data_IF_500384765954
#
_entry.id   IF_500384765954
#
_cell.length_a   1.000
_cell.length_b   1.000
_cell.length_c   1.000
_cell.angle_alpha   90.00
_cell.angle_beta   90.00
_cell.angle_gamma   90.00
#
_symmetry.space_group_name_H-M   'P 1'
#
loop_
_entity.id
_entity.type
_entity.pdbx_description
1 polymer ?
#
# COMPACT_ATOMS: atom_id res chain seq x y z
N UNK A 1 -25.55 0.00 -14.83
CA UNK A 1 -24.54 -1.33 -14.96
C UNK A 1 -24.09 -1.61 -13.12
N UNK A 2 -25.10 -3.07 -12.60
CA UNK A 2 -24.35 -3.03 -11.48
C UNK A 2 -23.55 -3.71 -10.81
N UNK A 3 -22.09 -3.64 -10.29
CA UNK A 3 -20.91 -4.28 -10.32
C UNK A 3 -21.26 -5.80 -9.54
N UNK A 4 -21.62 -6.98 -10.41
CA UNK A 4 -22.19 -8.27 -9.52
C UNK A 4 -21.14 -8.41 -8.79
N UNK A 5 -21.21 -7.69 -7.39
CA UNK A 5 -20.46 -8.24 -6.44
C UNK A 5 -21.75 -8.52 -5.16
N UNK A 6 -21.06 -9.54 -4.36
CA UNK A 6 -22.11 -10.13 -3.28
C UNK A 6 -22.89 -8.55 -2.34
N UNK A 7 -23.97 -8.16 -2.99
CA UNK A 7 -24.81 -6.86 -2.04
C UNK A 7 -24.01 -6.22 -0.94
N UNK A 8 -23.90 -7.56 0.09
CA UNK A 8 -23.41 -7.71 1.44
C UNK A 8 -22.21 -6.83 1.89
N UNK A 9 -21.36 -7.27 0.62
CA UNK A 9 -19.79 -7.22 0.60
C UNK A 9 -19.47 -5.49 1.48
N UNK A 10 -18.65 -5.92 2.47
CA UNK A 10 -18.55 -4.19 3.10
C UNK A 10 -17.24 -3.29 2.13
N UNK A 11 -16.64 -4.17 0.83
CA UNK A 11 -15.78 -3.57 -0.02
C UNK A 11 -15.80 -4.43 -1.20
N UNK A 12 -15.79 -3.68 -2.34
CA UNK A 12 -15.88 -4.40 -3.40
C UNK A 12 -15.16 -3.62 -4.70
N UNK A 13 -14.49 -4.49 -5.02
CA UNK A 13 -13.34 -3.41 -6.31
C UNK A 13 -13.48 -4.37 -7.42
N UNK A 14 -13.60 -3.46 -8.90
CA UNK A 14 -13.89 -4.13 -9.97
C UNK A 14 -13.52 -2.92 -11.18
N UNK A 15 -12.63 -3.88 -12.33
CA UNK A 15 -12.64 -3.05 -13.57
C UNK A 15 -14.04 -2.82 -13.43
N UNK A 16 -14.28 -1.67 -14.84
CA UNK A 16 -15.17 -0.89 -15.51
C UNK A 16 -14.84 -0.36 -16.62
N UNK A 17 -15.58 -0.87 -17.94
CA UNK A 17 -15.24 -0.26 -19.27
C UNK A 17 -14.76 -1.26 -19.92
N UNK A 18 -14.57 -1.36 -21.30
CA UNK A 18 -14.02 -1.94 -22.49
C UNK A 18 -13.42 -0.68 -22.94
N UNK A 19 -11.71 -1.59 -23.74
CA UNK A 19 -10.80 -0.59 -24.61
C UNK A 19 -10.25 0.43 -23.59
N UNK A 20 -9.90 1.71 -23.89
CA UNK A 20 -8.45 2.37 -23.90
C UNK A 20 -9.14 3.41 -22.45
N UNK A 21 -10.52 3.37 -22.65
CA UNK A 21 -11.25 4.33 -21.45
C UNK A 21 -11.73 3.18 -20.50
N UNK A 22 -10.79 1.97 -19.53
CA UNK A 22 -11.25 1.18 -18.70
C UNK A 22 -10.57 2.07 -17.08
N UNK A 23 -12.01 1.64 -16.47
CA UNK A 23 -11.49 2.24 -14.91
C UNK A 23 -11.39 1.05 -13.80
N UNK A 24 -10.90 1.50 -12.43
CA UNK A 24 -10.97 0.01 -11.49
C UNK A 24 -11.75 1.11 -10.26
N UNK A 25 -12.86 0.51 -10.28
CA UNK A 25 -13.80 1.11 -8.90
C UNK A 25 -13.47 0.45 -7.96
N UNK A 26 -12.98 1.39 -6.62
CA UNK A 26 -13.44 0.58 -5.28
C UNK A 26 -14.31 1.27 -4.24
N UNK A 27 -15.63 0.24 -4.40
CA UNK A 27 -16.65 0.80 -3.23
C UNK A 27 -16.16 0.53 -1.78
N UNK A 28 -16.42 1.31 -1.03
CA UNK A 28 -16.93 0.84 0.42
C UNK A 28 -17.71 1.59 1.02
N UNK A 29 -19.14 0.41 1.17
CA UNK A 29 -20.31 0.74 2.05
C UNK A 29 -19.57 1.11 3.80
N UNK A 30 -20.61 2.33 3.38
CA UNK A 30 -20.19 2.97 5.30
C UNK A 30 -20.93 2.47 6.25
N UNK A 31 -20.49 1.76 7.56
CA UNK A 31 -21.01 0.71 8.42
C UNK A 31 -21.96 1.39 9.29
N UNK A 32 -21.61 2.69 9.98
CA UNK A 32 -21.80 3.68 11.01
C UNK A 32 -22.11 4.97 11.00
N UNK A 33 -23.36 5.26 11.89
CA UNK A 33 -23.77 7.16 11.52
C UNK A 33 -22.58 7.64 11.42
N UNK A 34 -21.73 7.62 12.39
CA UNK A 34 -20.88 8.32 12.52
C UNK A 34 -19.54 8.57 11.81
N UNK A 35 -19.33 7.73 10.66
CA UNK A 35 -18.43 7.35 9.90
C UNK A 35 -19.36 7.65 8.39
N UNK A 36 -20.36 7.65 8.44
CA UNK A 36 -21.03 8.77 7.55
C UNK A 36 -20.88 9.72 7.86
N UNK A 37 -21.42 10.37 9.04
CA UNK A 37 -21.29 11.71 9.26
C UNK A 37 -19.42 12.40 8.72
N UNK A 38 -18.51 11.60 9.51
CA UNK A 38 -17.26 11.70 8.94
C UNK A 38 -16.83 11.81 7.78
N UNK A 39 -16.99 11.06 7.27
CA UNK A 39 -16.47 11.23 5.48
C UNK A 39 -17.84 11.87 4.54
N UNK A 40 -18.87 12.47 5.11
CA UNK A 40 -19.71 12.98 4.75
C UNK A 40 -19.18 14.75 4.52
N UNK A 41 -18.62 14.89 5.72
CA UNK A 41 -18.07 16.12 6.07
C UNK A 41 -16.29 16.30 5.98
N UNK A 42 -15.81 15.15 5.44
CA UNK A 42 -14.40 15.48 5.15
C UNK A 42 -13.68 15.37 6.56
N UNK A 43 -14.52 14.58 7.80
CA UNK A 43 -13.54 15.09 8.69
C UNK A 43 -12.32 13.81 9.69
N UNK A 44 -11.42 14.50 9.89
CA UNK A 44 -10.70 13.06 10.70
C UNK A 44 -10.98 12.89 11.80
N UNK A 45 -10.97 11.60 12.27
CA UNK A 45 -10.85 10.70 13.73
C UNK A 45 -10.25 11.92 14.46
N UNK A 46 -10.19 11.51 15.86
CA UNK A 46 -9.73 11.38 16.95
C UNK A 46 -7.81 11.93 17.10
N UNK A 47 -7.58 10.52 16.47
CA UNK A 47 -6.18 10.08 16.07
C UNK A 47 -5.37 11.34 14.97
N UNK A 48 -6.02 11.88 14.05
CA UNK A 48 -6.13 12.78 13.06
C UNK A 48 -6.25 11.68 11.57
N UNK A 49 -6.81 10.78 11.78
CA UNK A 49 -6.78 10.11 10.57
C UNK A 49 -8.10 9.86 10.12
N UNK A 50 -7.82 9.73 8.64
CA UNK A 50 -9.32 9.43 8.18
C UNK A 50 -9.65 8.68 8.19
N UNK A 51 -11.09 7.82 7.47
CA UNK A 51 -11.22 6.40 7.43
C UNK A 51 -11.08 6.23 5.96
N UNK A 52 -10.81 4.79 5.70
CA UNK A 52 -10.26 4.19 4.75
C UNK A 52 -10.45 5.01 3.14
N UNK A 53 -11.67 5.03 3.31
CA UNK A 53 -11.82 5.61 1.72
C UNK A 53 -11.39 6.99 1.47
N UNK A 54 -11.37 7.67 2.52
CA UNK A 54 -11.39 9.02 2.19
C UNK A 54 -9.81 9.43 2.37
N UNK A 55 -9.21 8.32 2.88
CA UNK A 55 -7.33 8.57 3.36
C UNK A 55 -6.71 8.10 2.17
N UNK A 56 -7.43 7.11 1.25
CA UNK A 56 -6.98 6.25 0.32
C UNK A 56 -7.26 7.54 -0.69
N UNK A 57 -8.17 8.35 -1.30
CA UNK A 57 -8.35 9.27 -1.87
C UNK A 57 -7.10 10.52 -1.41
N UNK A 58 -7.75 11.15 -0.67
CA UNK A 58 -6.46 12.26 -0.08
C UNK A 58 -4.90 11.86 -0.28
N UNK A 59 -4.43 10.59 -0.31
CA UNK A 59 -3.12 9.90 -0.54
C UNK A 59 -3.06 9.50 -1.90
N UNK A 60 -3.61 9.35 -2.86
CA UNK A 60 -3.63 8.72 -4.18
C UNK A 60 -3.46 10.31 -4.49
N UNK A 61 -4.43 11.60 -4.25
CA UNK A 61 -4.07 12.72 -4.94
C UNK A 61 -2.49 13.47 -4.86
N UNK A 62 -2.54 13.13 -3.44
CA UNK A 62 -0.96 13.48 -2.91
C UNK A 62 -0.19 13.35 -3.13
N UNK A 63 0.16 11.70 -3.41
CA UNK A 63 0.84 10.94 -4.39
C UNK A 63 0.68 11.37 -5.84
N UNK A 64 0.27 11.25 -6.40
CA UNK A 64 0.37 11.93 -7.72
C UNK A 64 0.63 13.72 -8.01
N UNK A 65 -0.09 14.01 -6.80
CA UNK A 65 0.59 15.32 -6.88
C UNK A 65 2.08 15.90 -6.85
N UNK A 66 2.78 14.52 -6.40
CA UNK A 66 4.32 14.37 -6.26
C UNK A 66 5.51 13.60 -7.13
N UNK A 67 4.22 13.19 -8.46
CA UNK A 67 4.72 12.61 -9.09
C UNK A 67 5.47 11.10 -8.83
N UNK A 68 4.40 10.52 -7.96
CA UNK A 68 4.78 9.33 -7.61
C UNK A 68 4.35 8.14 -8.54
N UNK A 69 4.48 7.27 -8.71
CA UNK A 69 4.13 6.03 -10.19
C UNK A 69 2.78 5.22 -9.49
N UNK A 70 1.69 6.15 -9.27
CA UNK A 70 1.00 5.33 -8.96
C UNK A 70 -0.26 5.79 -9.93
N UNK A 71 -2.16 4.97 -9.79
CA UNK A 71 -2.55 5.08 -10.92
C UNK A 71 -3.63 6.40 -11.16
N UNK A 72 -3.39 6.89 -12.84
CA UNK A 72 -4.42 8.08 -12.54
C UNK A 72 -5.74 8.38 -11.56
N UNK A 73 -6.08 9.19 -10.77
CA UNK A 73 -7.28 9.34 -9.95
C UNK A 73 -8.07 10.30 -10.98
N UNK A 74 -9.17 9.48 -11.03
CA UNK A 74 -9.81 10.02 -12.76
C UNK A 74 -11.19 10.49 -11.64
N UNK A 75 -11.11 9.66 -10.05
CA UNK A 75 -12.55 11.05 -9.17
C UNK A 75 -12.96 9.70 -7.96
N UNK A 76 -14.04 10.68 -7.81
CA UNK A 76 -14.76 10.09 -6.63
C UNK A 76 -16.55 10.06 -6.27
N UNK A 77 -16.58 9.02 -5.79
CA UNK A 77 -18.29 9.52 -6.07
C UNK A 77 -18.96 8.90 -4.81
N UNK A 78 -20.28 9.22 -4.33
CA UNK A 78 -21.05 8.56 -3.46
C UNK A 78 -22.53 8.64 -3.52
N UNK A 79 -22.83 7.18 -2.88
CA UNK A 79 -24.73 7.00 -2.50
C UNK A 79 -25.03 7.80 -1.34
N UNK A 80 -26.31 8.22 -1.63
CA UNK A 80 -26.69 8.85 -0.19
C UNK A 80 -28.45 8.08 -0.24
N UNK A 81 -28.75 8.00 1.11
CA UNK A 81 -29.51 7.54 1.75
C UNK A 81 -30.74 8.31 1.66
N UNK A 82 -32.50 8.08 1.93
CA UNK A 82 -33.72 9.16 1.77
C UNK A 82 -33.62 10.16 2.55
N UNK A 83 -32.79 9.61 3.28
CA UNK A 83 -32.27 10.75 4.68
C UNK A 83 -30.99 11.95 4.17
N UNK A 84 -29.92 11.69 3.27
CA UNK A 84 -29.43 12.39 3.00
C UNK A 84 -28.16 12.19 3.45
N UNK A 85 -27.92 10.98 4.12
CA UNK A 85 -26.46 10.31 5.19
C UNK A 85 -25.84 9.50 3.53
N UNK A 86 -24.50 9.70 3.75
CA UNK A 86 -23.64 8.98 2.55
C UNK A 86 -23.38 7.98 3.33
N UNK A 87 -24.13 6.72 2.19
CA UNK A 87 -23.95 5.06 2.65
C UNK A 87 -22.62 4.26 1.82
N UNK A 88 -22.07 4.55 0.52
CA UNK A 88 -21.24 4.25 0.00
C UNK A 88 -20.35 4.98 -0.54
N UNK A 89 -19.23 4.92 -0.55
CA UNK A 89 -18.15 5.74 -0.84
C UNK A 89 -17.21 5.07 -2.12
N UNK A 90 -17.25 5.67 -3.45
CA UNK A 90 -16.56 5.24 -4.29
C UNK A 90 -14.95 5.97 -4.86
N UNK A 91 -14.02 5.20 -5.26
CA UNK A 91 -12.87 5.69 -5.62
C UNK A 91 -12.64 5.09 -6.91
N UNK A 92 -12.36 6.05 -8.20
CA UNK A 92 -12.38 5.85 -9.13
C UNK A 92 -10.48 6.11 -9.86
N UNK A 93 -10.00 4.95 -10.40
CA UNK A 93 -8.56 5.45 -10.76
C UNK A 93 -8.51 4.64 -12.18
N UNK A 94 -7.86 5.13 -13.34
CA UNK A 94 -7.66 4.65 -14.35
C UNK A 94 -7.29 3.23 -14.27
N UNK A 95 -8.07 2.02 -14.85
CA UNK A 95 -7.36 0.88 -15.24
C UNK A 95 -5.72 0.95 -15.52
N UNK A 96 -5.11 -0.06 -14.96
CA UNK A 96 -3.64 -0.43 -14.87
C UNK A 96 -3.35 -1.55 -16.35
N UNK A 97 -4.33 -1.45 -17.57
CA UNK A 97 -4.26 -2.33 -18.48
C UNK A 97 -2.20 -2.74 -18.89
N UNK A 98 -2.25 -4.28 -18.93
CA UNK A 98 -0.94 -4.56 -19.09
C UNK A 98 0.13 -4.49 -18.06
N UNK A 99 -1.03 -4.86 -16.69
CA UNK A 99 -0.15 -4.59 -15.28
C UNK A 99 -0.56 -5.57 -14.94
N UNK A 100 0.26 -6.59 -14.18
CA UNK A 100 -0.10 -7.85 -13.36
C UNK A 100 0.78 -7.25 -11.85
N UNK A 101 -0.20 -7.57 -10.80
CA UNK A 101 0.30 -7.86 -9.43
C UNK A 101 1.56 -8.61 -9.16
N UNK A 102 2.50 -8.19 -8.40
CA UNK A 102 3.51 -8.59 -7.98
C UNK A 102 3.78 -10.55 -7.23
N UNK A 103 2.65 -10.21 -6.87
CA UNK A 103 2.25 -11.98 -6.26
C UNK A 103 2.04 -12.41 -7.31
N UNK A 104 0.88 -12.26 -7.81
CA UNK A 104 -0.19 -12.62 -9.04
C UNK A 104 1.41 -13.94 -9.75
N UNK A 105 1.85 -12.20 -10.04
CA UNK A 105 2.91 -13.14 -10.91
C UNK A 105 4.13 -13.75 -10.72
N UNK A 106 4.17 -13.63 -9.34
CA UNK A 106 5.21 -14.87 -9.04
C UNK A 106 4.65 -16.00 -8.72
N UNK A 107 3.49 -15.99 -8.65
CA UNK A 107 2.47 -17.56 -8.02
C UNK A 107 2.26 -18.12 -9.91
N UNK A 108 2.41 -17.39 -10.84
CA UNK A 108 1.87 -18.23 -11.72
C UNK A 108 3.51 -18.62 -12.81
N UNK A 109 4.88 -17.67 -12.70
CA UNK A 109 5.69 -17.75 -13.08
C UNK A 109 6.95 -17.59 -11.87
N UNK A 110 7.56 -18.58 -11.04
CA UNK A 110 8.20 -18.20 -9.85
C UNK A 110 9.71 -17.82 -10.40
N UNK A 111 10.29 -18.08 -11.59
CA UNK A 111 11.32 -17.71 -11.84
C UNK A 111 11.60 -16.07 -12.12
N UNK A 112 10.29 -15.35 -11.94
CA UNK A 112 10.34 -14.47 -12.38
C UNK A 112 10.55 -12.89 -10.57
N UNK A 113 10.64 -13.83 -9.82
CA UNK A 113 10.48 -13.73 -8.21
C UNK A 113 11.81 -12.58 -7.85
N UNK A 114 12.98 -12.87 -8.37
CA UNK A 114 14.27 -11.82 -8.35
C UNK A 114 13.59 -10.39 -8.90
N UNK A 115 13.34 -10.64 -10.51
CA UNK A 115 12.63 -9.29 -10.98
C UNK A 115 11.59 -8.43 -10.00
N UNK A 116 11.01 -9.04 -9.58
CA UNK A 116 9.79 -8.61 -8.44
C UNK A 116 9.95 -7.94 -7.59
N UNK A 117 11.43 -8.53 -6.77
CA UNK A 117 12.14 -8.37 -5.68
C UNK A 117 12.64 -6.95 -6.26
N UNK A 118 13.60 -7.12 -6.69
CA UNK A 118 14.28 -5.82 -7.17
C UNK A 118 13.22 -4.71 -7.92
N UNK A 119 12.38 -5.04 -8.63
CA UNK A 119 11.18 -3.40 -8.85
C UNK A 119 10.50 -3.26 -7.94
N UNK A 120 10.19 -4.13 -7.11
CA UNK A 120 9.53 -3.44 -5.85
C UNK A 120 10.38 -2.66 -4.34
N UNK A 121 11.53 -3.08 -4.97
CA UNK A 121 12.78 -2.01 -4.08
C UNK A 121 13.10 -0.98 -4.48
N UNK A 122 13.06 -1.21 -6.08
CA UNK A 122 13.40 0.22 -6.82
C UNK A 122 11.92 1.34 -6.45
N UNK A 123 11.06 0.59 -6.41
CA UNK A 123 9.66 1.38 -6.72
C UNK A 123 9.53 1.87 -5.14
N UNK A 124 9.68 0.96 -4.50
CA UNK A 124 10.20 1.54 -2.54
C UNK A 124 11.12 2.93 -2.34
N UNK A 125 12.04 2.82 -3.14
CA UNK A 125 13.36 3.64 -3.05
C UNK A 125 12.44 4.96 -3.91
N UNK A 126 11.89 4.75 -4.77
CA UNK A 126 11.26 6.07 -5.37
C UNK A 126 10.45 6.58 -4.80
N UNK A 127 9.50 6.18 -4.04
CA UNK A 127 8.49 6.49 -3.08
C UNK A 127 9.60 7.26 -2.01
N UNK A 128 10.34 6.56 -1.43
CA UNK A 128 11.14 7.58 -0.45
C UNK A 128 11.37 8.64 -1.06
N UNK A 129 11.91 8.89 -2.37
CA UNK A 129 12.72 10.12 -2.43
C UNK A 129 11.78 11.35 -3.26
N UNK A 130 10.37 10.64 -3.24
CA UNK A 130 9.42 11.58 -3.12
C UNK A 130 8.62 11.95 -1.78
N UNK A 131 9.30 11.48 -0.63
CA UNK A 131 8.93 11.68 0.49
C UNK A 131 7.65 10.83 0.80
N UNK A 132 7.79 10.24 0.38
CA UNK A 132 6.36 9.16 0.68
C UNK A 132 6.77 7.77 1.19
N UNK A 133 6.18 7.53 2.44
CA UNK A 133 6.30 6.32 2.69
C UNK A 133 4.99 5.52 3.31
N UNK A 134 5.31 4.17 1.84
CA UNK A 134 4.04 3.40 1.80
C UNK A 134 4.02 2.13 3.22
N UNK A 135 3.51 2.08 4.19
CA UNK A 135 3.63 1.14 5.46
C UNK A 135 2.44 -0.18 4.78
N UNK A 136 2.18 -0.31 3.72
CA UNK A 136 1.35 -1.42 3.28
C UNK A 136 2.05 -2.15 2.10
N UNK A 137 3.41 -1.88 1.49
CA UNK A 137 3.75 -1.84 0.35
C UNK A 137 3.81 -3.92 0.85
N UNK A 138 3.27 -4.10 -0.27
CA UNK A 138 4.19 -5.54 -0.74
C UNK A 138 3.68 -5.99 -1.96
N UNK A 139 4.28 -7.32 -2.57
CA UNK A 139 4.40 -8.09 -3.76
C UNK A 139 2.93 -7.98 -4.65
N UNK A 140 1.43 -7.75 -3.95
CA UNK A 140 0.17 -7.57 -4.58
C UNK A 140 0.37 -6.00 -4.38
N UNK A 141 0.84 -4.85 -4.04
CA UNK A 141 0.33 -3.31 -4.25
C UNK A 141 1.50 -2.95 -4.79
N UNK A 142 2.50 -4.00 -5.63
CA UNK A 142 3.04 -3.93 -7.15
C UNK A 142 2.68 -4.21 -8.16
N UNK A 143 2.11 -3.34 -8.98
CA UNK A 143 1.68 -3.29 -10.09
C UNK A 143 3.00 -3.43 -11.57
N UNK A 144 3.62 -4.65 -11.71
CA UNK A 144 4.44 -4.61 -12.95
C UNK A 144 3.47 -4.55 -14.34
N UNK A 145 4.12 -3.70 -15.49
CA UNK A 145 3.69 -3.65 -16.61
C UNK A 145 4.57 -4.84 -17.02
N UNK A 146 4.17 -5.35 -18.83
CA UNK A 146 5.47 -6.00 -19.07
C UNK A 146 6.80 -5.23 -19.47
N UNK A 147 6.55 -4.28 -19.72
CA UNK A 147 7.76 -3.30 -20.20
C UNK A 147 7.86 -1.68 -19.05
N UNK A 148 8.94 -1.21 -18.71
CA UNK A 148 8.65 0.13 -18.20
C UNK A 148 8.79 -0.14 -16.39
N UNK A 149 8.40 0.64 -15.64
CA UNK A 149 8.52 0.82 -14.41
C UNK A 149 7.28 0.08 -13.23
N UNK A 150 7.21 -0.09 -12.13
CA UNK A 150 6.23 -0.37 -11.61
C UNK A 150 5.26 0.95 -11.05
N UNK A 151 4.23 0.32 -10.53
CA UNK A 151 3.24 1.31 -9.80
C UNK A 151 3.07 1.21 -8.61
N UNK A 152 2.72 1.58 -8.00
CA UNK A 152 1.82 1.68 -6.34
C UNK A 152 0.88 1.34 -6.32
N UNK A 153 -0.44 0.26 -5.51
CA UNK A 153 -1.29 0.74 -5.34
C UNK A 153 -1.87 0.85 -3.96
N UNK A 154 -3.16 0.67 -3.78
CA UNK A 154 -3.41 0.63 -1.80
C UNK A 154 -3.09 1.62 -1.06
N UNK A 155 -3.30 3.39 -1.32
CA UNK A 155 -2.35 4.43 -0.63
C UNK A 155 -2.88 4.60 0.32
N UNK A 156 -3.99 3.70 1.17
CA UNK A 156 -4.54 3.93 2.36
C UNK A 156 -3.83 4.17 3.84
N UNK A 157 -2.27 3.25 3.40
CA UNK A 157 -1.42 3.48 4.66
C UNK A 157 -0.69 4.05 4.29
N UNK A 158 -0.19 5.64 3.84
CA UNK A 158 0.76 6.52 3.39
C UNK A 158 0.84 7.28 3.86
N UNK A 159 2.25 7.90 4.65
CA UNK A 159 2.45 8.50 5.19
C UNK A 159 3.11 9.77 4.36
N UNK A 160 3.13 10.94 4.35
CA UNK A 160 3.41 12.28 3.80
C UNK A 160 4.57 13.19 4.24
N UNK A 161 4.98 12.63 5.13
CA UNK A 161 5.86 13.86 5.88
C UNK A 161 7.39 13.03 6.61
N UNK A 162 7.97 13.72 7.00
CA UNK A 162 9.33 12.57 7.22
C UNK A 162 9.06 11.84 8.41
N UNK A 163 10.32 11.23 8.58
CA UNK A 163 10.32 10.77 9.62
C UNK A 163 11.87 10.07 10.70
N UNK A 164 11.32 10.84 11.82
CA UNK A 164 13.38 10.67 12.32
C UNK A 164 13.54 8.62 12.73
N UNK A 165 12.29 8.12 12.34
CA UNK A 165 12.98 6.61 12.73
C UNK A 165 12.46 6.45 11.04
N UNK A 166 13.49 6.50 10.04
CA UNK A 166 13.64 5.71 8.84
C UNK A 166 14.24 4.52 8.96
N UNK A 167 15.27 4.05 9.58
CA UNK A 167 15.82 2.88 9.69
C UNK A 167 14.82 1.74 10.20
N UNK A 168 13.92 1.79 10.99
CA UNK A 168 12.97 1.20 11.83
C UNK A 168 11.88 0.95 10.73
N UNK A 169 11.80 2.14 10.02
CA UNK A 169 10.43 2.16 9.17
C UNK A 169 10.86 1.65 7.55
N UNK A 170 12.05 1.37 7.13
CA UNK A 170 12.39 0.72 6.03
C UNK A 170 12.71 -1.24 6.65
N UNK A 171 13.36 -1.13 7.95
CA UNK A 171 13.38 -2.27 8.57
C UNK A 171 12.03 -3.48 8.23
N UNK A 172 10.76 -2.11 8.78
CA UNK A 172 9.30 -2.52 9.08
C UNK A 172 9.22 -2.97 7.33
N UNK A 173 9.47 -2.39 6.72
CA UNK A 173 8.66 -2.38 4.89
C UNK A 173 9.52 -3.76 4.32
N UNK A 174 10.88 -3.69 4.43
CA UNK A 174 11.63 -4.86 3.62
C UNK A 174 11.45 -6.47 4.49
N UNK A 175 11.21 -6.15 6.10
CA UNK A 175 10.53 -7.68 6.45
C UNK A 175 9.23 -8.08 6.04
N UNK A 176 8.14 -6.92 6.22
CA UNK A 176 6.53 -7.20 5.78
C UNK A 176 6.54 -7.63 4.32
N UNK A 177 7.44 -7.32 3.32
CA UNK A 177 7.81 -7.86 1.96
C UNK A 177 7.90 -9.08 2.15
N UNK A 178 8.72 -9.31 2.55
CA UNK A 178 9.42 -10.96 2.65
C UNK A 178 8.16 -11.75 3.68
N UNK A 179 7.64 -11.06 4.50
CA UNK A 179 6.47 -11.73 5.33
C UNK A 179 5.14 -12.00 4.70
N UNK A 180 4.70 -11.10 3.49
CA UNK A 180 3.86 -11.29 2.73
C UNK A 180 3.67 -12.07 1.70
N UNK A 181 4.18 -13.56 2.06
CA UNK A 181 3.91 -14.47 0.78
C UNK A 181 5.07 -14.48 0.15
N UNK A 182 5.99 -14.14 0.63
CA UNK A 182 7.58 -13.92 -0.58
C UNK A 182 8.61 -15.10 -0.09
N UNK A 183 8.23 -15.33 1.35
CA UNK A 183 9.29 -16.50 1.68
C UNK A 183 8.84 -17.83 1.62
N UNK A 184 7.81 -18.05 0.42
CA UNK A 184 7.35 -19.11 0.22
C UNK A 184 7.91 -19.33 -0.94
N UNK A 185 9.15 -18.83 -1.77
CA UNK A 185 9.52 -18.51 -2.71
C UNK A 185 10.80 -18.60 -2.90
N UNK A 186 11.61 -17.67 -1.77
CA UNK A 186 12.62 -17.73 -1.55
C UNK A 186 13.16 -18.28 -0.02
N UNK A 187 14.31 -18.73 0.21
CA UNK A 187 15.49 -18.95 1.05
C UNK A 187 15.60 -17.68 1.42
N UNK A 188 15.32 -17.33 3.09
CA UNK A 188 15.72 -16.35 4.00
C UNK A 188 17.12 -15.48 3.34
N UNK A 189 17.79 -16.47 4.07
CA UNK A 189 19.06 -15.94 3.10
C UNK A 189 19.41 -15.51 1.85
N UNK A 190 18.41 -15.73 0.65
CA UNK A 190 18.94 -15.48 -0.11
C UNK A 190 18.03 -14.07 -0.76
N UNK A 191 16.59 -14.20 0.36
CA UNK A 191 16.38 -12.86 0.30
C UNK A 191 17.04 -11.39 1.59
N UNK A 192 17.55 -12.17 2.23
CA UNK A 192 18.61 -10.64 3.24
C UNK A 192 19.52 -10.29 2.43
N UNK A 193 20.18 -11.36 1.02
CA UNK A 193 21.36 -10.89 0.30
C UNK A 193 21.09 -10.07 -0.63
N UNK A 194 19.21 -9.64 -1.44
CA UNK A 194 19.22 -9.31 -2.24
C UNK A 194 18.75 -7.58 -1.39
N UNK A 195 18.03 -7.63 0.29
CA UNK A 195 17.83 -6.47 1.17
C UNK A 195 18.73 -5.73 1.39
N UNK A 196 20.17 -6.88 1.62
CA UNK A 196 22.14 -6.05 1.72
C UNK A 196 22.21 -5.13 0.83
N UNK A 197 22.08 -5.67 -0.37
CA UNK A 197 21.98 -4.90 -1.47
C UNK A 197 21.23 -3.77 -2.15
N UNK A 198 20.26 -3.75 -1.59
CA UNK A 198 19.23 -2.72 -1.69
C UNK A 198 19.45 -1.56 -0.79
N UNK A 199 20.03 -2.06 -0.12
CA UNK A 199 20.27 -1.39 1.06
C UNK A 199 21.91 -0.48 0.81
N UNK A 200 22.63 -0.85 0.41
CA UNK A 200 23.95 -0.31 -0.19
C UNK A 200 23.33 0.52 -1.24
N UNK A 201 22.78 0.31 -2.13
CA UNK A 201 22.23 1.24 -3.74
C UNK A 201 21.24 2.31 -3.39
N UNK A 202 20.24 2.37 -2.52
CA UNK A 202 19.32 3.16 -1.92
C UNK A 202 19.46 3.69 -0.93
N UNK A 203 19.88 3.17 0.23
CA UNK A 203 19.99 3.39 1.42
C UNK A 203 21.09 3.46 2.20
N UNK A 204 22.54 4.27 1.77
CA UNK A 204 23.72 3.71 2.06
C UNK A 204 23.77 4.32 3.54
N UNK A 205 23.27 5.48 3.94
CA UNK A 205 23.00 5.88 5.28
C UNK A 205 22.22 5.08 6.17
N UNK A 206 21.69 4.63 6.03
CA UNK A 206 20.72 4.19 7.26
C UNK A 206 21.31 3.10 8.27
N UNK A 207 21.19 3.68 9.61
CA UNK A 207 21.12 3.14 10.53
C UNK A 207 21.24 1.25 10.39
N UNK A 208 22.18 0.37 10.67
CA UNK A 208 22.09 -0.95 10.17
C UNK A 208 21.33 -1.76 11.66
N UNK A 209 21.76 -1.07 12.46
CA UNK A 209 21.33 -1.81 13.78
C UNK A 209 19.59 -1.47 14.12
N UNK A 210 19.26 -0.24 14.15
CA UNK A 210 17.73 0.02 14.23
C UNK A 210 17.18 -0.63 13.20
N UNK A 211 17.54 -0.67 11.82
CA UNK A 211 17.10 -1.41 10.50
C UNK A 211 16.69 -3.22 10.59
N UNK A 212 17.92 -3.65 11.84
CA UNK A 212 18.16 -5.20 11.85
C UNK A 212 16.77 -5.62 12.55
N UNK A 213 17.13 -4.92 13.86
CA UNK A 213 16.17 -4.95 15.02
C UNK A 213 14.59 -4.85 14.48
N UNK A 214 14.23 -3.91 13.54
CA UNK A 214 13.17 -4.26 13.16
C UNK A 214 12.56 -5.44 11.86
N UNK A 215 13.63 -5.39 11.41
CA UNK A 215 13.66 -6.40 9.64
C UNK A 215 13.16 -7.86 10.06
N UNK A 216 14.19 -8.45 11.64
CA UNK A 216 13.79 -9.26 12.20
C UNK A 216 12.18 -9.81 12.59
N UNK A 217 11.88 -8.96 13.09
CA UNK A 217 10.65 -8.94 13.82
C UNK A 217 9.62 -9.13 12.68
N UNK A 218 9.72 -8.35 11.72
CA UNK A 218 8.84 -7.72 10.36
C UNK A 218 8.80 -9.37 9.57
N UNK A 219 9.94 -9.62 9.48
CA UNK A 219 10.30 -11.27 8.36
C UNK A 219 9.48 -12.19 9.15
N UNK A 220 9.21 -12.06 11.00
CA UNK A 220 8.63 -13.44 11.09
C UNK A 220 7.18 -12.99 11.94
N UNK A 221 6.82 -12.17 11.81
CA UNK A 221 5.80 -11.76 12.85
C UNK A 221 4.85 -10.78 12.21
N UNK A 222 3.20 -11.39 12.17
CA UNK A 222 2.10 -10.20 12.15
C UNK A 222 2.30 -8.85 12.56
N UNK A 223 2.53 -8.02 11.67
CA UNK A 223 2.33 -6.42 12.47
C UNK A 223 1.36 -6.08 11.87
N UNK A 224 0.13 -5.64 12.68
CA UNK A 224 -1.16 -4.74 12.34
C UNK A 224 -1.17 -3.53 12.03
N UNK A 225 -2.14 -3.06 11.66
CA UNK A 225 -1.83 -1.40 10.79
C UNK A 225 -1.79 -0.48 11.64
N UNK A 226 -1.92 -0.62 12.65
CA UNK A 226 -1.89 0.21 14.01
C UNK A 226 -0.41 0.34 14.34
N UNK A 227 0.37 -0.54 14.84
CA UNK A 227 1.95 -0.95 14.63
C UNK A 227 2.39 -0.18 13.95
N UNK A 228 2.25 -0.72 12.39
CA UNK A 228 3.01 -0.31 11.35
C UNK A 228 3.11 1.96 11.39
N UNK A 229 2.07 1.80 12.00
CA UNK A 229 1.67 3.38 12.40
C UNK A 229 3.02 4.15 13.59
N UNK A 230 2.72 3.06 14.43
CA UNK A 230 3.17 3.36 15.55
C UNK A 230 4.89 3.13 15.20
N UNK A 231 5.64 2.34 14.34
CA UNK A 231 7.07 2.08 13.77
C UNK A 231 7.57 3.85 12.89
N UNK A 232 6.72 4.07 11.88
CA UNK A 232 6.68 5.37 11.16
C UNK A 232 6.86 6.35 12.57
N UNK A 233 5.65 6.69 13.44
CA UNK A 233 6.16 8.16 14.42
C UNK A 233 6.75 7.70 15.36
N UNK A 234 7.56 6.59 15.93
CA UNK A 234 7.82 6.43 17.07
C UNK A 234 9.05 5.61 17.11
N UNK A 235 9.08 4.86 15.67
CA UNK A 235 9.81 3.61 15.94
C UNK A 235 9.96 2.32 16.70
N UNK A 236 8.84 2.60 17.41
CA UNK A 236 8.52 1.39 18.04
C UNK A 236 7.78 0.16 17.75
N UNK A 237 8.80 -1.18 18.21
CA UNK A 237 7.93 -2.17 17.56
C UNK A 237 8.86 -2.89 18.88
N UNK A 238 7.84 -4.05 19.34
CA UNK A 238 7.84 -5.16 20.46
C UNK A 238 7.75 -6.49 20.13
N UNK A 239 8.82 -7.46 20.05
CA UNK A 239 8.76 -8.65 19.60
C UNK A 239 7.33 -9.63 20.33
N UNK A 240 6.86 -10.18 19.72
CA UNK A 240 5.32 -11.03 20.36
C UNK A 240 6.32 -12.43 21.80
N UNK A 241 7.59 -12.40 21.25
CA UNK A 241 8.38 -13.46 21.80
C UNK A 241 9.54 -12.83 22.89
N UNK A 242 9.56 -11.64 23.42
CA UNK A 242 10.39 -10.73 24.59
C UNK A 242 9.36 -10.82 25.51
#
# INVERSE_FOLDING_TARGET
MLIDGKPTAKRVSAPLGCDESAYFIKRERLDSLKKKWRVQRGRAKRNGTYDWSLEELLNTREARRRGAPVPDLVGYGYSRSKLGLVQDFFLITRLLTGHVDGFKKVRNAPDSLERVIRASFELLHTLHSLGITHMDLWAANVMLPEQGSAQAIDMENCFFTPTDYLAETLGFQFGFFYFREIYRYVTEAAYDAQVAQALVRYFPDVDRDSFARVYEIAKHEEIGRMKRREIFQNGAIASRWD
#
